data_IF_094077625674
#
_entry.id   IF_094077625674
#
_cell.length_a   1.000
_cell.length_b   1.000
_cell.length_c   1.000
_cell.angle_alpha   90.00
_cell.angle_beta   90.00
_cell.angle_gamma   90.00
#
_symmetry.space_group_name_H-M   'P 1'
#
loop_
_entity.id
_entity.type
_entity.pdbx_description
1 polymer ?
#
# COMPACT_ATOMS: atom_id res chain seq x y z
N UNK A 1 4.56 -28.52 -6.51
CA UNK A 1 5.08 -27.31 -6.91
C UNK A 1 5.34 -26.21 -5.98
N UNK A 2 6.09 -25.38 -5.96
CA UNK A 2 6.58 -24.71 -4.76
C UNK A 2 5.69 -23.52 -4.65
N UNK A 3 4.71 -23.50 -3.57
CA UNK A 3 3.81 -22.37 -3.13
C UNK A 3 4.88 -21.50 -2.20
N UNK A 4 4.74 -19.65 -2.37
CA UNK A 4 5.66 -18.56 -2.01
C UNK A 4 4.26 -18.00 -0.93
N UNK A 5 4.93 -17.32 0.17
CA UNK A 5 3.97 -17.27 1.37
C UNK A 5 3.91 -15.47 1.59
N UNK A 6 4.66 -15.32 0.75
CA UNK A 6 5.18 -13.60 0.57
C UNK A 6 5.69 -13.28 -0.51
N UNK A 7 5.28 -12.12 -1.11
CA UNK A 7 5.68 -11.98 -2.40
C UNK A 7 6.79 -11.45 -3.12
N UNK A 8 7.60 -11.16 -2.28
CA UNK A 8 9.02 -10.79 -2.15
C UNK A 8 10.02 -11.49 -1.35
N UNK A 9 11.18 -12.11 -1.98
CA UNK A 9 12.48 -12.51 -1.45
C UNK A 9 12.66 -11.45 0.08
N UNK A 10 12.62 -11.66 1.44
CA UNK A 10 13.22 -11.03 2.14
C UNK A 10 14.46 -10.27 2.53
N UNK A 11 14.58 -8.92 2.66
CA UNK A 11 15.75 -8.02 2.47
C UNK A 11 16.22 -8.07 1.12
N UNK A 12 15.66 -8.93 0.11
CA UNK A 12 16.23 -8.76 -1.62
C UNK A 12 15.63 -7.57 -2.28
N UNK A 13 16.42 -6.61 -2.29
CA UNK A 13 16.60 -5.60 -3.07
C UNK A 13 17.46 -6.26 -4.65
N UNK A 14 16.29 -5.49 -5.65
CA UNK A 14 16.96 -5.74 -6.91
C UNK A 14 17.83 -4.87 -8.00
N UNK A 15 18.49 -5.22 -8.35
CA UNK A 15 19.83 -4.51 -9.07
C UNK A 15 19.07 -4.51 -10.53
N UNK A 16 19.70 -2.98 -11.29
CA UNK A 16 19.46 -2.64 -12.89
C UNK A 16 20.77 -3.87 -13.12
N UNK A 17 21.00 -4.07 -14.45
CA UNK A 17 22.09 -4.74 -15.37
C UNK A 17 23.16 -3.16 -15.65
N UNK A 18 24.16 -3.53 -15.52
CA UNK A 18 25.35 -2.36 -15.03
C UNK A 18 25.93 -2.80 -16.41
N UNK A 19 26.50 -1.69 -17.07
CA UNK A 19 27.66 -1.33 -18.25
C UNK A 19 28.25 -2.64 -18.14
N UNK A 20 28.51 -3.96 -19.32
CA UNK A 20 29.16 -4.92 -19.10
C UNK A 20 28.67 -5.86 -18.85
N UNK A 21 27.60 -6.20 -18.01
CA UNK A 21 26.95 -7.38 -17.58
C UNK A 21 26.10 -7.78 -18.65
N UNK A 22 25.39 -9.13 -18.50
CA UNK A 22 24.56 -9.52 -19.66
C UNK A 22 23.52 -9.32 -18.74
N UNK A 23 22.34 -8.75 -19.76
CA UNK A 23 21.21 -8.69 -19.01
C UNK A 23 20.08 -10.02 -20.08
N UNK A 24 18.73 -9.66 -19.98
CA UNK A 24 17.89 -10.44 -20.72
C UNK A 24 18.12 -10.19 -22.47
N UNK A 25 18.05 -11.41 -23.33
CA UNK A 25 17.66 -11.42 -24.60
C UNK A 25 15.94 -10.74 -24.60
N UNK A 26 16.23 -9.99 -26.24
CA UNK A 26 14.88 -9.27 -26.35
C UNK A 26 13.96 -9.89 -26.11
N UNK A 27 13.51 -11.14 -26.21
CA UNK A 27 11.83 -11.72 -25.90
C UNK A 27 11.64 -11.74 -24.69
N UNK A 28 13.08 -12.48 -23.37
CA UNK A 28 12.74 -11.90 -22.05
C UNK A 28 12.35 -11.28 -21.75
N UNK A 29 13.20 -10.00 -22.03
CA UNK A 29 13.26 -8.60 -21.80
C UNK A 29 11.77 -7.82 -22.25
N UNK A 30 10.63 -8.21 -23.28
CA UNK A 30 9.65 -7.98 -24.09
C UNK A 30 8.69 -8.75 -22.60
N UNK A 31 8.26 -10.13 -22.43
CA UNK A 31 7.83 -10.57 -21.15
C UNK A 31 8.06 -10.50 -19.91
N UNK A 32 9.38 -9.76 -19.35
CA UNK A 32 9.67 -9.09 -18.25
C UNK A 32 8.11 -7.74 -18.20
N UNK A 33 8.79 -6.81 -19.35
CA UNK A 33 7.91 -5.69 -19.43
C UNK A 33 6.47 -6.20 -19.28
N UNK A 34 6.25 -6.95 -19.91
CA UNK A 34 4.68 -7.27 -19.85
C UNK A 34 4.00 -7.90 -18.59
N UNK A 35 4.58 -8.93 -18.13
CA UNK A 35 4.58 -8.90 -16.83
C UNK A 35 4.65 -8.20 -15.52
N UNK A 36 5.38 -7.23 -15.76
CA UNK A 36 5.67 -6.12 -14.69
C UNK A 36 4.03 -5.35 -14.48
N UNK A 37 3.91 -4.82 -16.04
CA UNK A 37 2.94 -4.01 -16.29
C UNK A 37 1.39 -4.62 -16.06
N UNK A 38 1.15 -6.04 -16.32
CA UNK A 38 -0.06 -7.03 -15.30
C UNK A 38 0.14 -6.76 -13.87
N UNK A 39 1.60 -7.53 -13.55
CA UNK A 39 1.45 -6.73 -12.01
C UNK A 39 1.03 -5.39 -11.39
N UNK A 40 1.30 -4.47 -12.35
CA UNK A 40 1.06 -2.79 -11.78
C UNK A 40 -0.45 -2.54 -11.90
N UNK A 41 -1.35 -3.36 -12.40
CA UNK A 41 -2.76 -3.44 -12.48
C UNK A 41 -2.91 -4.01 -10.97
N UNK A 42 -2.71 -4.86 -10.71
CA UNK A 42 -2.87 -5.50 -9.13
C UNK A 42 -2.65 -4.99 -7.93
N UNK A 43 -2.06 -3.99 -8.08
CA UNK A 43 -1.79 -2.48 -7.38
C UNK A 43 -3.36 -2.31 -6.71
N UNK A 44 -3.96 -1.87 -7.74
CA UNK A 44 -5.20 -1.22 -7.39
C UNK A 44 -6.13 -2.08 -6.20
N UNK A 45 -5.81 -3.11 -6.08
CA UNK A 45 -6.85 -4.04 -4.60
C UNK A 45 -5.67 -4.80 -4.40
N UNK A 46 -4.30 -4.85 -4.40
CA UNK A 46 -3.60 -5.95 -3.76
C UNK A 46 -2.30 -4.93 -3.33
N UNK A 47 -2.61 -4.46 -1.89
CA UNK A 47 -1.42 -3.40 -1.31
C UNK A 47 -0.26 -3.88 -0.54
N UNK A 48 -0.43 -5.02 -0.60
CA UNK A 48 0.89 -6.03 -0.28
C UNK A 48 1.73 -6.22 -1.43
N UNK A 49 1.43 -6.21 -2.60
CA UNK A 49 2.51 -6.39 -3.67
C UNK A 49 3.12 -5.45 -3.82
N UNK A 50 2.96 -4.17 -2.97
CA UNK A 50 3.54 -2.67 -3.49
C UNK A 50 5.20 -2.69 -3.84
N UNK A 51 5.55 -2.91 -2.32
CA UNK A 51 7.10 -3.11 -2.26
C UNK A 51 7.83 -4.40 -3.52
N UNK A 52 7.21 -5.23 -3.60
CA UNK A 52 7.88 -6.13 -4.65
C UNK A 52 7.62 -5.98 -6.11
N UNK A 53 6.51 -5.25 -5.88
CA UNK A 53 6.14 -4.52 -7.78
C UNK A 53 7.14 -3.14 -8.21
N UNK A 54 7.61 -2.37 -7.00
CA UNK A 54 7.90 -1.49 -6.81
C UNK A 54 9.45 -1.59 -7.26
N UNK A 55 10.12 -2.78 -6.51
CA UNK A 55 11.48 -3.29 -7.26
C UNK A 55 11.47 -3.67 -8.54
N UNK A 56 10.73 -4.74 -9.00
CA UNK A 56 10.01 -5.08 -10.24
C UNK A 56 10.54 -3.79 -11.47
N UNK A 57 9.37 -2.94 -11.29
CA UNK A 57 9.59 -1.87 -11.76
C UNK A 57 10.59 -1.02 -12.22
N UNK A 58 11.46 -0.82 -11.24
CA UNK A 58 13.15 -0.66 -11.27
C UNK A 58 13.38 -1.09 -12.08
N UNK A 59 13.86 -2.20 -12.24
CA UNK A 59 14.65 -2.95 -13.64
C UNK A 59 13.98 -3.08 -14.96
N UNK A 60 12.85 -2.13 -15.22
CA UNK A 60 11.87 -2.35 -16.67
C UNK A 60 12.92 -1.97 -17.40
N UNK A 61 14.03 -0.95 -17.87
CA UNK A 61 14.92 -0.59 -18.45
C UNK A 61 15.84 -1.49 -19.14
N UNK A 62 16.47 -2.28 -18.03
CA UNK A 62 17.79 -2.83 -18.12
C UNK A 62 17.20 -4.14 -16.67
N UNK A 63 16.65 -5.16 -17.26
CA UNK A 63 15.98 -6.05 -16.70
C UNK A 63 16.95 -7.29 -16.34
N UNK A 64 17.53 -7.80 -14.93
CA UNK A 64 18.67 -8.94 -14.82
C UNK A 64 17.73 -10.15 -14.80
N UNK A 65 18.60 -11.41 -15.11
CA UNK A 65 17.79 -12.43 -14.81
C UNK A 65 17.17 -12.62 -13.27
N UNK A 66 17.74 -12.24 -12.62
CA UNK A 66 17.50 -12.08 -11.33
C UNK A 66 16.26 -11.30 -11.09
N UNK A 67 15.95 -10.62 -11.99
CA UNK A 67 14.67 -9.47 -11.71
C UNK A 67 13.75 -10.31 -12.25
N UNK A 68 14.00 -10.93 -13.59
CA UNK A 68 12.88 -11.95 -14.16
C UNK A 68 13.01 -13.09 -13.53
N UNK A 69 13.71 -13.55 -12.20
CA UNK A 69 13.27 -14.69 -11.42
C UNK A 69 12.39 -14.20 -10.58
N UNK A 70 12.52 -13.19 -10.11
CA UNK A 70 11.55 -12.73 -8.75
C UNK A 70 10.27 -12.17 -9.78
N UNK A 71 9.93 -11.49 -10.82
CA UNK A 71 9.06 -10.94 -11.38
C UNK A 71 8.49 -12.83 -11.44
N UNK A 72 8.97 -13.71 -11.83
CA UNK A 72 7.87 -14.72 -12.47
C UNK A 72 7.61 -15.46 -10.62
N UNK A 73 8.16 -15.15 -9.56
CA UNK A 73 7.69 -15.36 -8.08
C UNK A 73 6.51 -14.40 -7.94
N UNK A 74 6.84 -13.20 -7.80
CA UNK A 74 5.32 -12.60 -7.43
C UNK A 74 4.27 -13.15 -8.47
N UNK A 75 4.07 -12.87 -9.76
CA UNK A 75 2.73 -14.18 -10.41
C UNK A 75 2.98 -15.37 -10.36
N UNK A 76 3.74 -16.02 -9.74
CA UNK A 76 3.43 -17.52 -8.90
C UNK A 76 2.52 -17.09 -7.46
N UNK A 77 3.07 -16.45 -6.92
CA UNK A 77 2.60 -15.55 -5.39
C UNK A 77 1.21 -15.02 -5.64
N UNK A 78 1.04 -14.37 -6.75
CA UNK A 78 -0.77 -13.84 -6.87
C UNK A 78 -1.94 -14.91 -7.58
N UNK A 79 -0.83 -15.86 -7.98
CA UNK A 79 -1.81 -17.08 -8.96
C UNK A 79 -2.04 -17.95 -7.32
N UNK A 80 -1.22 -18.45 -6.32
CA UNK A 80 -1.32 -18.78 -5.12
C UNK A 80 -2.32 -18.18 -4.28
N UNK A 81 -2.40 -16.98 -4.49
CA UNK A 81 -3.54 -16.12 -3.54
C UNK A 81 -4.52 -15.42 -4.23
N UNK A 82 -4.83 -15.64 -5.67
CA UNK A 82 -6.06 -15.69 -6.44
C UNK A 82 -7.31 -15.29 -5.64
N UNK A 83 -7.31 -15.85 -4.35
CA UNK A 83 -8.68 -15.18 -3.55
C UNK A 83 -8.33 -14.24 -2.66
N UNK A 84 -7.22 -13.35 -2.91
CA UNK A 84 -7.00 -12.47 -1.95
C UNK A 84 -7.27 -11.23 -2.72
N UNK A 85 -8.06 -10.23 -1.63
CA UNK A 85 -8.23 -9.01 -2.01
C UNK A 85 -8.50 -8.08 -1.15
N UNK A 86 -8.29 -6.63 -1.39
CA UNK A 86 -8.52 -5.66 -0.91
C UNK A 86 -9.59 -5.64 0.62
N UNK A 87 -9.41 -4.92 1.67
CA UNK A 87 -10.12 -5.39 2.77
C UNK A 87 -10.84 -4.16 2.92
N UNK A 88 -12.63 -4.17 2.41
CA UNK A 88 -12.98 -3.05 2.69
C UNK A 88 -14.23 -3.52 3.74
N UNK A 89 -13.57 -3.57 4.97
CA UNK A 89 -14.18 -3.84 6.09
C UNK A 89 -14.51 -2.51 6.93
N UNK A 90 -15.62 -1.27 6.99
CA UNK A 90 -15.19 -0.26 7.96
C UNK A 90 -15.82 -0.56 9.25
N UNK A 91 -14.77 -0.21 10.04
CA UNK A 91 -14.59 -0.50 11.56
C UNK A 91 -14.95 0.42 12.57
N UNK A 92 -14.92 1.58 12.12
CA UNK A 92 -15.85 2.91 12.48
C UNK A 92 -17.01 3.40 11.73
N UNK A 93 -18.20 2.43 12.08
CA UNK A 93 -19.04 3.42 11.80
C UNK A 93 -19.43 4.73 12.61
N UNK A 94 -19.07 6.06 12.85
CA UNK A 94 -19.52 7.08 13.90
C UNK A 94 -20.84 7.48 14.51
N UNK A 95 -21.67 7.39 15.55
CA UNK A 95 -22.75 7.95 15.75
C UNK A 95 -22.45 9.43 15.49
N UNK A 96 -22.73 10.16 14.55
CA UNK A 96 -22.47 11.42 14.37
C UNK A 96 -21.56 11.87 12.51
N UNK A 97 -21.77 10.66 11.84
CA UNK A 97 -21.40 11.34 10.67
C UNK A 97 -19.72 11.87 10.58
N UNK A 98 -18.92 11.62 11.32
CA UNK A 98 -17.84 12.31 11.16
C UNK A 98 -16.61 11.12 10.56
N UNK A 99 -16.27 11.32 9.49
CA UNK A 99 -15.04 9.99 9.00
C UNK A 99 -14.01 10.16 10.12
N UNK A 100 -13.37 9.28 10.17
CA UNK A 100 -12.04 8.71 10.73
C UNK A 100 -11.30 8.95 9.74
N UNK A 101 -9.80 9.48 9.46
CA UNK A 101 -8.83 9.18 8.87
C UNK A 101 -7.57 8.62 9.74
N UNK A 102 -6.51 7.74 9.09
CA UNK A 102 -5.62 6.83 10.00
C UNK A 102 -4.24 7.11 8.84
N UNK A 103 -3.47 7.30 9.42
CA UNK A 103 -2.13 7.14 8.46
C UNK A 103 -1.00 6.58 8.65
N UNK A 104 -0.36 5.43 8.06
CA UNK A 104 0.84 4.83 8.77
C UNK A 104 1.74 5.22 7.59
N UNK A 105 2.64 5.53 8.19
CA UNK A 105 4.14 6.04 6.97
C UNK A 105 5.10 5.06 7.55
N UNK A 106 6.12 4.87 6.57
CA UNK A 106 7.23 4.50 7.14
C UNK A 106 8.51 4.47 5.98
N UNK A 107 10.10 3.99 6.34
CA UNK A 107 11.16 4.68 5.54
C UNK A 107 11.94 3.95 5.46
N UNK A 108 12.63 2.83 4.42
CA UNK A 108 13.92 2.07 4.32
C UNK A 108 15.14 3.13 4.01
N UNK A 109 15.87 3.55 5.41
CA UNK A 109 16.80 4.26 4.34
C UNK A 109 18.38 3.90 3.43
N UNK A 110 18.35 4.30 2.52
CA UNK A 110 19.07 3.87 1.89
C UNK A 110 19.24 2.38 1.26
N UNK A 111 17.90 2.41 1.57
CA UNK A 111 17.24 0.82 0.78
C UNK A 111 17.65 0.31 -0.66
N UNK A 112 17.40 1.83 -1.45
CA UNK A 112 18.09 1.42 -2.84
C UNK A 112 19.48 0.59 -3.13
N UNK A 113 19.56 -0.46 -3.95
CA UNK A 113 21.07 -0.99 -3.86
C UNK A 113 21.64 0.17 -4.76
N UNK A 114 21.09 0.51 -6.14
CA UNK A 114 21.49 1.12 -6.93
C UNK A 114 22.23 2.63 -6.16
N UNK A 115 21.19 3.51 -6.45
CA UNK A 115 21.99 4.71 -5.82
C UNK A 115 21.68 5.42 -4.21
N UNK A 116 21.14 4.74 -3.55
CA UNK A 116 21.31 4.22 -2.14
C UNK A 116 20.14 5.54 -1.80
N UNK A 117 19.15 5.66 -2.30
CA UNK A 117 18.07 6.64 -1.94
C UNK A 117 16.91 5.79 -1.20
N UNK A 118 16.49 6.56 -0.20
CA UNK A 118 15.32 5.57 0.71
C UNK A 118 14.39 5.65 0.15
N UNK A 119 13.10 4.36 0.29
CA UNK A 119 11.93 4.05 -0.16
C UNK A 119 11.05 4.75 0.86
N UNK A 120 10.27 5.74 0.38
CA UNK A 120 9.02 5.62 1.42
C UNK A 120 7.96 4.68 0.71
N UNK A 121 7.06 4.49 2.19
CA UNK A 121 5.59 3.42 2.05
C UNK A 121 4.47 4.19 3.30
N UNK A 122 3.41 4.71 2.60
CA UNK A 122 2.13 4.42 3.40
C UNK A 122 0.95 4.15 3.08
N UNK A 123 0.19 3.99 3.62
CA UNK A 123 -1.01 3.47 3.84
C UNK A 123 -2.31 4.54 4.84
N UNK A 124 -3.54 4.56 4.12
CA UNK A 124 -3.79 5.93 4.27
C UNK A 124 -5.65 5.04 4.57
N UNK A 125 -6.16 5.12 5.65
CA UNK A 125 -7.24 4.57 5.85
C UNK A 125 -8.13 5.69 5.92
N UNK A 126 -9.48 5.29 5.72
CA UNK A 126 -10.60 5.88 6.14
C UNK A 126 -11.83 4.92 6.52
N UNK A 127 -12.18 5.32 8.02
CA UNK A 127 -13.29 4.62 8.80
C UNK A 127 -12.62 3.10 8.47
N UNK A 128 -11.52 2.70 8.75
CA UNK A 128 -11.02 1.53 9.03
C UNK A 128 -10.78 0.60 7.55
N UNK A 129 -11.12 1.38 6.10
CA UNK A 129 -10.86 0.71 4.90
C UNK A 129 -9.62 1.80 4.57
N UNK A 130 -8.71 0.65 3.69
CA UNK A 130 -7.30 1.65 3.12
C UNK A 130 -8.05 2.07 2.18
N UNK A 131 -7.92 3.21 1.53
CA UNK A 131 -8.18 3.61 0.83
C UNK A 131 -6.82 4.54 -0.58
N UNK A 132 -5.84 4.49 -0.27
CA UNK A 132 -4.38 4.90 -0.41
C UNK A 132 -3.50 4.17 -0.45
N UNK A 133 -2.52 4.21 -0.56
CA UNK A 133 -1.31 3.33 -0.29
C UNK A 133 0.06 3.74 -1.32
N UNK A 134 0.89 3.41 -0.88
CA UNK A 134 2.01 3.93 -1.81
C UNK A 134 3.69 3.20 -1.83
N UNK A 135 4.41 3.10 -2.56
CA UNK A 135 5.56 2.05 -2.36
C UNK A 135 6.45 3.53 -3.08
N UNK A 136 7.69 4.08 -2.85
CA UNK A 136 7.99 5.13 -3.92
C UNK A 136 9.53 5.03 -3.50
N UNK A 137 10.37 5.31 -4.01
CA UNK A 137 11.74 5.98 -4.00
C UNK A 137 11.94 7.36 -3.13
N UNK A 138 12.70 7.43 -2.67
CA UNK A 138 12.76 9.17 -2.30
C UNK A 138 12.96 10.03 -3.61
N UNK A 139 13.06 11.14 -3.83
CA UNK A 139 13.80 11.67 -4.86
C UNK A 139 14.78 12.13 -4.53
N UNK A 140 15.39 12.70 -3.44
CA UNK A 140 16.61 13.25 -2.43
C UNK A 140 17.49 12.28 -1.64
N UNK A 141 18.65 11.85 -1.39
CA UNK A 141 19.23 11.09 -0.38
C UNK A 141 19.16 11.97 0.61
N UNK A 142 18.44 10.88 1.66
CA UNK A 142 18.38 11.26 2.99
C UNK A 142 19.72 10.79 3.82
N UNK A 143 19.71 12.34 4.70
CA UNK A 143 21.39 11.83 5.33
C UNK A 143 21.69 10.76 6.81
N UNK A 144 19.85 10.48 7.21
CA UNK A 144 20.11 9.98 8.42
C UNK A 144 18.41 9.14 8.07
N UNK A 145 17.89 7.92 9.14
CA UNK A 145 16.91 7.71 9.19
C UNK A 145 15.66 8.65 9.58
N UNK A 146 16.25 9.32 10.32
CA UNK A 146 15.11 10.13 10.82
C UNK A 146 14.66 11.39 10.04
N UNK A 147 15.61 11.40 8.94
CA UNK A 147 15.05 12.31 7.91
C UNK A 147 14.70 11.64 6.42
N UNK A 148 14.64 10.45 5.94
CA UNK A 148 14.10 9.58 5.58
C UNK A 148 12.65 9.05 5.95
N UNK A 149 12.55 9.07 7.37
CA UNK A 149 11.37 8.72 8.12
C UNK A 149 10.47 10.27 7.86
N UNK A 150 10.76 11.47 7.97
CA UNK A 150 10.47 12.60 8.04
C UNK A 150 10.03 13.07 6.52
N UNK A 151 10.81 12.86 5.60
CA UNK A 151 10.53 13.07 4.11
C UNK A 151 9.27 11.99 3.75
N UNK A 152 9.25 10.87 4.49
CA UNK A 152 8.42 9.51 4.21
C UNK A 152 6.61 10.33 4.32
N UNK A 153 7.00 10.70 5.69
CA UNK A 153 5.58 11.26 6.40
C UNK A 153 5.06 12.25 5.57
N UNK A 154 6.29 13.25 5.57
CA UNK A 154 5.50 14.48 4.77
C UNK A 154 5.11 14.22 3.32
N UNK A 155 5.41 13.49 2.88
CA UNK A 155 4.81 13.03 1.22
C UNK A 155 3.69 12.16 1.38
N UNK A 156 3.53 11.52 2.44
CA UNK A 156 2.01 10.73 3.01
C UNK A 156 1.01 11.51 3.20
N UNK A 157 1.65 12.80 4.00
CA UNK A 157 0.44 13.81 4.32
C UNK A 157 -0.28 14.43 3.71
N UNK A 158 0.41 14.21 2.47
CA UNK A 158 -0.11 15.56 1.51
C UNK A 158 -1.31 14.86 0.70
N UNK A 159 -1.40 13.08 0.46
CA UNK A 159 -2.35 12.58 0.46
C UNK A 159 -3.54 12.24 1.50
N UNK A 160 -3.21 12.51 2.47
CA UNK A 160 -4.18 12.79 3.82
C UNK A 160 -4.59 14.30 3.24
N UNK A 161 -4.49 15.42 2.61
CA UNK A 161 -4.67 16.34 2.34
C UNK A 161 -5.77 16.22 1.34
N UNK A 162 -5.27 15.83 0.26
CA UNK A 162 -5.90 15.27 -1.04
C UNK A 162 -7.86 14.85 -0.46
N UNK A 163 -7.13 13.76 0.36
CA UNK A 163 -8.44 12.59 0.26
C UNK A 163 -9.42 13.41 1.45
N UNK A 164 -8.93 14.81 2.70
CA UNK A 164 -9.72 15.74 3.21
C UNK A 164 -10.55 16.27 2.50
N UNK A 165 -9.56 17.39 1.55
CA UNK A 165 -10.28 18.14 0.06
C UNK A 165 -11.60 17.37 -0.25
N UNK A 166 -11.29 16.29 -0.94
CA UNK A 166 -12.22 15.56 -1.62
C UNK A 166 -13.22 15.20 -0.94
N UNK A 167 -13.14 14.95 0.79
CA UNK A 167 -14.54 14.53 1.73
C UNK A 167 -15.29 15.54 1.87
N UNK A 168 -14.44 17.03 2.00
CA UNK A 168 -15.03 18.10 2.59
C UNK A 168 -16.03 18.75 1.35
N UNK A 169 -15.08 18.84 -0.34
CA UNK A 169 -15.99 19.15 -1.59
C UNK A 169 -17.19 18.05 -1.49
N UNK A 170 -17.46 16.77 -1.14
CA UNK A 170 -19.01 15.78 -1.05
C UNK A 170 -19.37 16.28 0.18
N UNK A 171 -18.93 17.19 0.74
CA UNK A 171 -19.72 17.39 2.50
C UNK A 171 -19.48 16.56 3.29
N UNK A 172 -18.43 15.39 3.34
CA UNK A 172 -18.45 14.32 4.50
C UNK A 172 -17.72 15.17 5.09
N UNK A 173 -18.12 15.30 6.91
CA UNK A 173 -17.47 15.37 7.50
C UNK A 173 -16.34 14.52 8.14
N UNK A 174 -14.98 15.19 8.37
CA UNK A 174 -13.83 14.73 8.75
C UNK A 174 -13.68 14.77 10.29
N UNK A 175 -12.97 13.51 10.81
CA UNK A 175 -12.87 13.67 12.42
C UNK A 175 -11.54 14.45 12.10
N UNK A 176 -11.11 15.56 13.38
CA UNK A 176 -9.96 16.15 13.15
C UNK A 176 -9.16 16.04 14.83
N UNK A 177 -7.74 16.14 15.21
CA UNK A 177 -7.18 16.03 13.84
C UNK A 177 -6.92 14.94 13.18
N UNK A 178 -6.48 14.35 11.63
CA UNK A 178 -5.91 13.18 11.39
C UNK A 178 -4.99 12.51 12.14
N UNK A 179 -4.80 11.36 12.46
CA UNK A 179 -3.95 10.57 13.27
C UNK A 179 -2.88 10.34 12.19
N UNK A 180 -1.26 10.51 12.60
CA UNK A 180 -0.38 10.12 11.42
C UNK A 180 0.74 9.28 12.36
N UNK A 181 0.62 7.82 12.14
CA UNK A 181 1.97 7.14 12.82
C UNK A 181 2.83 7.07 12.18
N UNK A 182 4.15 7.24 12.89
CA UNK A 182 5.29 7.21 12.69
C UNK A 182 6.47 6.47 13.44
N UNK A 183 7.57 5.85 13.33
CA UNK A 183 8.06 4.39 13.88
C UNK A 183 9.38 5.37 14.91
N UNK A 184 9.37 6.62 14.32
CA UNK A 184 11.12 7.00 14.51
C UNK A 184 10.96 8.38 15.51
N UNK A 185 11.12 8.68 16.66
CA UNK A 185 10.67 9.64 17.70
C UNK A 185 11.54 10.83 16.88
N UNK A 186 12.87 10.76 16.14
CA UNK A 186 13.58 11.71 15.76
C UNK A 186 12.96 12.61 14.56
N UNK A 187 12.14 12.05 13.78
CA UNK A 187 11.49 12.13 12.21
C UNK A 187 9.94 12.93 13.08
N UNK A 188 9.40 12.25 14.55
CA UNK A 188 8.44 13.30 15.00
C UNK A 188 8.53 14.81 15.56
N UNK A 189 9.96 14.66 16.41
CA UNK A 189 10.79 15.87 16.49
C UNK A 189 10.97 16.81 15.57
N UNK A 190 11.47 16.41 14.44
CA UNK A 190 11.43 17.28 12.91
C UNK A 190 10.10 18.05 12.52
N UNK A 191 9.23 17.26 12.23
CA UNK A 191 7.56 17.25 12.03
C UNK A 191 6.90 18.30 12.95
N UNK A 192 7.10 18.11 14.31
CA UNK A 192 6.77 19.38 15.31
C UNK A 192 7.33 20.78 15.45
N UNK A 193 8.48 20.49 15.16
CA UNK A 193 9.90 21.75 15.51
C UNK A 193 10.07 22.77 14.43
N UNK A 194 9.66 24.13 14.07
CA UNK A 194 10.14 24.51 13.68
C UNK A 194 11.87 25.10 13.24
N UNK A 195 12.55 24.69 14.15
CA UNK A 195 13.78 24.85 14.14
C UNK A 195 14.77 24.11 13.42
N UNK A 196 14.80 24.83 12.14
CA UNK A 196 15.75 24.50 11.07
C UNK A 196 17.17 24.69 11.41
N UNK A 197 17.50 23.35 11.72
CA UNK A 197 19.09 23.05 11.64
C UNK A 197 19.39 22.77 10.64
N UNK A 198 20.89 23.92 10.04
CA UNK A 198 21.52 24.70 9.22
C UNK A 198 21.63 23.00 7.78
N UNK A 199 21.41 21.90 8.88
CA UNK A 199 21.66 20.51 7.66
C UNK A 199 20.59 20.22 7.76
N UNK A 200 19.35 20.09 7.84
CA UNK A 200 17.47 20.47 7.42
C UNK A 200 17.38 21.03 6.16
N UNK A 201 18.03 22.06 6.18
CA UNK A 201 17.38 23.63 5.96
C UNK A 201 16.87 23.21 4.32
N UNK A 202 17.48 22.71 3.55
CA UNK A 202 17.13 22.13 2.31
C UNK A 202 15.70 21.17 2.30
N UNK A 203 15.81 20.24 3.41
CA UNK A 203 14.16 19.69 3.57
C UNK A 203 13.44 20.04 3.85
N UNK A 204 13.68 21.31 5.03
CA UNK A 204 12.63 21.72 5.78
C UNK A 204 11.92 22.62 5.40
N UNK A 205 12.38 23.49 4.39
CA UNK A 205 11.72 24.69 2.85
C UNK A 205 10.78 23.41 2.56
N UNK A 206 10.81 22.61 1.76
CA UNK A 206 10.08 21.22 0.76
C UNK A 206 8.45 21.27 1.71
N UNK A 207 8.58 20.68 2.89
CA UNK A 207 8.15 20.09 4.53
C UNK A 207 7.26 20.68 4.88
N UNK A 208 7.80 22.37 5.86
CA UNK A 208 8.16 23.19 6.24
C UNK A 208 5.64 22.86 6.15
N UNK A 209 5.34 22.51 5.43
CA UNK A 209 3.47 23.04 5.57
C UNK A 209 3.04 21.77 6.27
N UNK A 210 4.03 20.39 6.72
CA UNK A 210 3.27 19.53 7.87
C UNK A 210 3.07 20.08 8.79
N UNK A 211 4.39 20.81 9.18
CA UNK A 211 4.60 21.67 10.47
C UNK A 211 3.10 22.25 11.29
N UNK A 212 2.85 23.42 9.89
CA UNK A 212 1.61 24.12 9.53
C UNK A 212 0.53 23.69 9.54
N UNK A 213 0.28 22.66 9.11
CA UNK A 213 -1.55 21.43 9.52
C UNK A 213 -1.14 21.04 11.16
N UNK A 214 0.18 20.80 11.51
CA UNK A 214 -0.26 19.91 13.10
C UNK A 214 -0.18 21.49 14.05
N UNK A 215 0.46 22.60 13.93
CA UNK A 215 0.19 23.70 14.90
C UNK A 215 -1.37 23.83 14.70
N UNK A 216 -2.10 23.81 13.00
CA UNK A 216 -3.15 24.22 13.18
C UNK A 216 -4.56 23.17 13.62
N UNK A 217 -3.77 21.91 14.51
CA UNK A 217 -4.36 20.82 14.70
C UNK A 217 -5.14 20.25 13.62
N UNK A 218 -4.73 20.33 12.65
CA UNK A 218 -5.82 19.49 11.27
C UNK A 218 -4.49 17.69 10.93
N UNK A 219 -3.62 17.74 11.87
CA UNK A 219 -2.98 16.31 11.83
C UNK A 219 -2.67 16.67 13.41
N UNK A 220 -1.98 15.01 13.64
CA UNK A 220 -1.15 14.96 15.13
C UNK A 220 -0.44 13.53 14.33
N UNK A 221 0.96 13.57 14.73
CA UNK A 221 1.77 12.58 14.59
C UNK A 221 1.88 11.81 15.99
N UNK A 222 1.71 10.72 15.86
CA UNK A 222 1.48 9.71 17.17
C UNK A 222 2.85 8.23 16.72
N UNK A 223 3.48 7.89 18.07
CA UNK A 223 4.48 7.14 17.59
C UNK A 223 4.14 5.74 17.76
N UNK A 224 4.17 4.83 16.66
CA UNK A 224 4.11 3.51 16.61
C UNK A 224 5.55 2.48 16.86
N UNK A 225 4.71 1.55 17.27
CA UNK A 225 6.05 0.57 17.45
C UNK A 225 6.35 0.16 16.13
N UNK A 226 7.58 0.07 15.81
CA UNK A 226 8.44 -0.63 14.28
C UNK A 226 7.43 -1.96 13.70
N UNK A 227 7.77 -2.95 15.02
CA UNK A 227 6.61 -3.84 14.64
C UNK A 227 5.28 -3.79 14.92
N UNK A 228 4.42 -2.89 15.38
CA UNK A 228 3.10 -2.51 14.77
C UNK A 228 2.55 -1.52 13.54
N UNK A 229 4.13 -0.94 13.08
CA UNK A 229 3.64 -0.17 11.77
C UNK A 229 3.37 -0.58 10.60
N UNK A 230 2.66 -0.84 10.20
CA UNK A 230 1.84 -1.59 8.87
C UNK A 230 1.87 -1.45 7.78
N UNK A 231 2.92 -0.08 7.90
CA UNK A 231 3.84 0.37 6.45
C UNK A 231 4.70 -0.19 6.02
N UNK A 232 5.39 -1.00 6.87
CA UNK A 232 6.76 -1.87 7.04
C UNK A 232 6.84 -2.71 5.45
N UNK A 233 5.99 -2.98 5.49
CA UNK A 233 5.89 -4.01 3.77
C UNK A 233 5.54 -3.02 2.48
N UNK A 234 5.46 -1.48 2.84
CA UNK A 234 5.88 -1.29 1.53
C UNK A 234 6.81 -0.33 1.24
N UNK A 235 8.09 -0.61 2.27
CA UNK A 235 9.21 -0.12 2.23
C UNK A 235 10.13 -0.79 1.66
N UNK A 236 9.87 -2.17 2.18
CA UNK A 236 11.03 -3.24 2.12
C UNK A 236 10.11 -4.69 1.89
N UNK A 237 10.91 -5.68 1.33
CA UNK A 237 10.67 -7.15 1.48
C UNK A 237 10.79 -7.99 2.81
N UNK A 238 9.37 -7.76 3.40
CA UNK A 238 9.35 -8.13 5.43
C UNK A 238 9.68 -9.56 5.22
N UNK A 239 9.70 -10.09 6.41
CA UNK A 239 9.43 -11.50 6.60
C UNK A 239 8.35 -12.43 6.65
N UNK A 240 8.32 -13.80 6.84
CA UNK A 240 6.89 -14.15 6.76
C UNK A 240 5.81 -13.92 7.95
N UNK A 241 6.91 -13.91 9.08
CA UNK A 241 5.69 -13.51 10.64
C UNK A 241 5.14 -12.03 10.09
N UNK A 242 6.47 -10.90 9.67
CA UNK A 242 5.68 -9.99 9.78
C UNK A 242 4.44 -9.61 8.68
N UNK A 243 4.44 -10.00 7.58
CA UNK A 243 3.80 -9.91 6.29
C UNK A 243 2.66 -10.70 6.83
N UNK A 244 2.60 -11.99 7.42
CA UNK A 244 1.37 -12.47 7.94
C UNK A 244 0.72 -11.17 9.45
N UNK A 245 1.32 -10.52 10.22
CA UNK A 245 0.87 -10.00 10.79
C UNK A 245 -0.11 -7.95 10.51
N UNK A 246 0.89 -8.27 9.19
CA UNK A 246 0.51 -6.47 9.04
C UNK A 246 -0.52 -6.75 7.55
N UNK A 247 -0.51 -8.25 7.00
CA UNK A 247 -1.33 -7.91 5.82
C UNK A 247 -3.16 -8.02 6.17
N UNK A 248 -3.44 -8.63 7.09
CA UNK A 248 -4.28 -8.65 7.37
C UNK A 248 -5.50 -7.35 7.91
N UNK A 249 -4.56 -6.15 8.08
CA UNK A 249 -5.00 -4.73 8.11
C UNK A 249 -5.75 -4.30 6.58
N UNK A 250 -4.93 -5.06 5.55
CA UNK A 250 -5.36 -4.39 4.47
C UNK A 250 -5.79 -5.26 3.44
N UNK A 251 -5.81 -6.22 3.55
CA UNK A 251 -6.08 -8.02 2.29
C UNK A 251 -6.63 -8.88 3.17
N UNK A 252 -7.55 -9.35 3.04
CA UNK A 252 -8.68 -10.36 2.99
C UNK A 252 -8.53 -11.60 2.18
N UNK A 253 -8.61 -12.78 2.38
CA UNK A 253 -8.97 -13.79 1.30
C UNK A 253 -10.90 -14.33 1.66
N UNK A 254 -11.64 -14.43 0.57
CA UNK A 254 -12.96 -14.32 -0.08
C UNK A 254 -13.63 -15.29 0.30
N UNK A 255 -12.90 -16.06 1.66
CA UNK A 255 -13.84 -17.02 2.36
C UNK A 255 -14.88 -16.97 2.31
N UNK A 256 -15.51 -15.97 2.88
CA UNK A 256 -16.79 -15.53 3.03
C UNK A 256 -17.38 -15.37 2.23
N UNK A 257 -17.19 -15.35 0.51
CA UNK A 257 -17.80 -15.12 -0.66
C UNK A 257 -18.44 -16.29 -1.04
N UNK A 258 -17.75 -17.99 -0.53
CA UNK A 258 -18.65 -19.01 -0.81
C UNK A 258 -19.72 -19.67 0.26
N UNK A 259 -20.02 -19.50 1.21
CA UNK A 259 -20.76 -18.94 1.96
C UNK A 259 -22.28 -18.32 1.35
N UNK A 260 -21.99 -16.73 1.27
CA UNK A 260 -23.21 -16.34 0.89
C UNK A 260 -23.98 -16.56 -0.75
N UNK A 261 -23.11 -17.11 -1.42
CA UNK A 261 -23.67 -17.63 -2.90
C UNK A 261 -24.27 -18.61 -2.65
N UNK A 262 -24.20 -19.70 -1.90
CA UNK A 262 -24.71 -20.67 -1.56
C UNK A 262 -25.95 -20.36 -1.28
N UNK A 263 -26.15 -19.51 -0.29
CA UNK A 263 -27.38 -18.84 -0.07
C UNK A 263 -28.06 -18.58 -1.09
N UNK A 264 -27.51 -17.31 -1.50
CA UNK A 264 -28.56 -16.82 -3.08
C UNK A 264 -28.44 -17.38 -4.01
N UNK A 265 -28.13 -18.92 -4.22
CA UNK A 265 -28.55 -19.27 -5.64
C UNK A 265 -29.49 -20.57 -5.25
N UNK A 266 -29.95 -20.68 -3.75
CA UNK A 266 -31.30 -21.33 -3.26
C UNK A 266 -32.17 -20.37 -3.57
N UNK A 267 -31.76 -19.26 -2.96
CA UNK A 267 -33.09 -18.22 -3.33
C UNK A 267 -33.73 -18.49 -4.80
N UNK A 268 -32.75 -18.49 -5.86
CA UNK A 268 -32.94 -18.36 -6.71
C UNK A 268 -33.91 -19.30 -7.59
N UNK A 269 -33.39 -20.46 -7.46
CA UNK A 269 -33.89 -22.14 -7.50
C UNK A 269 -35.30 -22.23 -7.07
N UNK A 270 -35.53 -21.60 -5.66
CA UNK A 270 -36.85 -21.57 -5.03
C UNK A 270 -38.20 -21.02 -5.83
N UNK A 271 -37.57 -19.26 -6.17
CA UNK A 271 -38.38 -18.85 -7.32
C UNK A 271 -38.75 -19.32 -8.20
N UNK A 272 -37.81 -20.03 -8.92
CA UNK A 272 -38.40 -20.29 -10.22
C UNK A 272 -39.19 -21.76 -10.37
N UNK A 273 -39.26 -22.31 -9.11
CA UNK A 273 -40.34 -23.52 -9.44
C UNK A 273 -41.38 -22.55 -9.01
N UNK A 274 -41.77 -22.19 -8.44
CA UNK A 274 -43.12 -21.44 -8.01
C UNK A 274 -43.98 -20.30 -9.31
N UNK A 275 -43.02 -20.33 -10.27
CA UNK A 275 -43.89 -19.57 -11.48
C UNK A 275 -44.53 -20.54 -12.31
N UNK A 276 -44.10 -21.67 -12.24
CA UNK A 276 -44.40 -23.19 -13.22
C UNK A 276 -45.92 -23.34 -12.96
N UNK A 277 -46.83 -23.03 -12.02
CA UNK A 277 -47.84 -23.44 -10.82
C UNK A 277 -49.12 -22.65 -11.79
N UNK A 278 -48.92 -21.76 -12.52
CA UNK A 278 -50.43 -20.75 -13.04
C UNK A 278 -50.16 -20.47 -14.08
N UNK A 279 -50.90 -21.64 -14.66
CA UNK A 279 -50.99 -21.47 -16.16
C UNK A 279 -51.73 -22.73 -17.04
N UNK A 280 -52.49 -22.88 -16.27
CA UNK A 280 -53.87 -24.25 -17.07
C UNK A 280 -55.10 -23.84 -16.36
N UNK A 281 -55.83 -22.85 -16.83
CA UNK A 281 -57.14 -22.80 -17.09
C UNK A 281 -57.98 -22.53 -18.12
N UNK A 282 -58.73 -23.75 -18.97
CA UNK A 282 -59.18 -23.42 -20.28
C UNK A 282 -60.44 -23.01 -20.02
N UNK A 283 -60.66 -21.97 -21.47
CA UNK A 283 -62.47 -21.67 -21.07
C UNK A 283 -62.64 -22.29 -22.68
N UNK A 284 -63.94 -23.12 -22.34
CA UNK A 284 -64.21 -23.02 -23.37
C UNK A 284 -65.69 -21.96 -24.07
#
# INVERSE_FOLDING_TARGET
MKTYEIPGTPNQGLVRVKDGEQGLDGESHSRYRTGVGMLLYMLKTRPDLANAIRELTKCVSDPSPAAYKEMLRVIKFVIDTADYGLKIHPTHVTEGLKWKLVLYSDSDWAGDKDDRKSISGHILYVNGVPVTWSSQGQKTVALSSAEAEYIAASEAVREVLFVVQMLEFMKVPVEMPVTVHVDNMGAIFMLENKSSNKRTRHVDVRYRFVTDWIEKKLIEVVFVRTKENISDGFTKNVNRETYQNHTPHYVQERSYLKDDNIAHERDLDDESENVQSYGGDEVD
#
